data_IF_781581535984
#
_entry.id   IF_781581535984
#
_cell.length_a   1.000
_cell.length_b   1.000
_cell.length_c   1.000
_cell.angle_alpha   90.00
_cell.angle_beta   90.00
_cell.angle_gamma   90.00
#
_symmetry.space_group_name_H-M   'P 1'
#
loop_
_entity.id
_entity.type
_entity.pdbx_description
1 polymer ?
#
# COMPACT_ATOMS: atom_id res chain seq x y z
N UNK A 1 9.43 11.05 -10.83
CA UNK A 1 8.76 12.37 -10.79
C UNK A 1 7.55 11.81 -9.32
N UNK A 2 5.77 11.14 -9.86
CA UNK A 2 5.13 11.03 -9.02
C UNK A 2 5.60 10.82 -7.41
N UNK A 3 6.59 10.15 -7.07
CA UNK A 3 6.88 9.80 -6.05
C UNK A 3 7.53 10.87 -5.16
N UNK A 4 8.44 11.83 -6.15
CA UNK A 4 9.03 13.37 -5.40
C UNK A 4 7.72 14.53 -5.11
N UNK A 5 6.58 14.06 -5.37
CA UNK A 5 5.23 15.32 -5.21
C UNK A 5 4.70 14.27 -4.18
N UNK A 6 5.02 12.92 -3.58
CA UNK A 6 4.58 12.25 -2.63
C UNK A 6 5.67 12.98 -1.45
N UNK A 7 6.96 13.05 -1.55
CA UNK A 7 7.81 12.98 -0.24
C UNK A 7 7.58 14.90 -0.15
N UNK A 8 7.24 15.46 -1.20
CA UNK A 8 7.26 16.82 -0.56
C UNK A 8 5.65 17.23 -0.20
N UNK A 9 5.17 16.74 -0.37
CA UNK A 9 3.79 17.06 0.28
C UNK A 9 3.90 16.76 1.62
N UNK A 10 4.56 15.75 1.85
CA UNK A 10 4.57 14.98 3.19
C UNK A 10 5.12 15.85 3.97
N UNK A 11 6.68 16.43 3.40
CA UNK A 11 6.99 17.76 4.21
C UNK A 11 6.57 18.08 4.51
N UNK A 12 5.79 18.88 4.00
CA UNK A 12 5.23 20.04 3.67
C UNK A 12 3.90 19.78 4.99
N UNK A 13 3.26 18.73 4.49
CA UNK A 13 2.04 18.05 5.45
C UNK A 13 2.79 18.08 7.00
N UNK A 14 3.44 17.83 6.75
CA UNK A 14 4.36 17.34 8.29
C UNK A 14 4.66 18.81 9.28
N UNK A 15 4.94 19.86 8.48
CA UNK A 15 5.16 20.82 9.23
C UNK A 15 4.20 21.45 9.26
N UNK A 16 2.40 21.59 9.29
CA UNK A 16 1.58 21.91 9.73
C UNK A 16 0.71 21.97 10.96
N UNK A 17 2.14 20.58 11.88
CA UNK A 17 1.74 20.41 13.23
C UNK A 17 2.87 21.25 13.98
N UNK A 18 4.21 21.78 13.37
CA UNK A 18 4.79 22.88 13.91
C UNK A 18 4.82 24.51 13.63
N UNK A 19 3.81 24.60 13.33
CA UNK A 19 3.91 25.94 12.05
C UNK A 19 3.70 27.07 13.05
N UNK A 20 4.60 27.31 14.11
CA UNK A 20 4.84 28.40 15.06
C UNK A 20 6.16 29.58 14.65
N UNK A 21 6.00 29.19 14.09
CA UNK A 21 7.59 30.29 13.48
C UNK A 21 7.41 30.96 12.01
N UNK A 22 8.03 31.61 11.94
CA UNK A 22 8.65 32.17 10.60
C UNK A 22 9.16 31.16 9.83
N UNK A 23 10.07 31.02 10.42
CA UNK A 23 10.99 29.97 9.17
C UNK A 23 9.99 28.60 8.88
N UNK A 24 9.15 28.47 10.06
CA UNK A 24 8.35 27.03 9.12
C UNK A 24 7.67 27.36 8.18
N UNK A 25 6.88 28.64 8.16
CA UNK A 25 5.67 29.44 7.42
C UNK A 25 6.66 29.16 6.08
N UNK A 26 8.27 29.91 6.01
CA UNK A 26 9.33 30.16 4.84
C UNK A 26 8.93 29.02 3.99
N UNK A 27 9.19 28.00 4.99
CA UNK A 27 9.77 26.63 4.60
C UNK A 27 8.82 25.94 3.89
N UNK A 28 7.55 25.81 4.31
CA UNK A 28 6.31 25.63 3.98
C UNK A 28 5.54 26.28 2.19
N UNK A 29 6.13 27.94 2.49
CA UNK A 29 5.69 28.39 1.72
C UNK A 29 6.43 27.90 0.19
N UNK A 30 8.12 27.19 0.55
CA UNK A 30 8.98 27.57 -0.54
C UNK A 30 8.78 25.98 -0.70
N UNK A 31 7.95 25.19 0.08
CA UNK A 31 7.65 23.57 -0.79
C UNK A 31 6.39 23.70 -1.23
N UNK A 32 4.97 24.33 -1.25
CA UNK A 32 4.10 24.53 -1.72
C UNK A 32 5.24 25.16 -3.39
N UNK A 33 5.37 26.07 -3.27
CA UNK A 33 6.33 26.19 -4.97
C UNK A 33 6.96 25.20 -5.63
N UNK A 34 7.88 23.97 -5.20
CA UNK A 34 8.19 23.05 -5.26
C UNK A 34 7.14 21.95 -6.05
N UNK A 35 6.26 21.62 -5.10
CA UNK A 35 5.12 21.15 -4.96
C UNK A 35 4.40 21.34 -6.61
N UNK A 36 4.26 23.21 -6.63
CA UNK A 36 3.44 23.20 -7.84
C UNK A 36 4.56 23.05 -9.08
N UNK A 37 5.69 22.88 -9.40
CA UNK A 37 6.68 23.27 -10.05
C UNK A 37 6.55 21.68 -10.55
N UNK A 38 6.95 20.81 -9.10
CA UNK A 38 6.56 19.44 -9.94
C UNK A 38 5.69 18.73 -10.23
N UNK A 39 4.06 19.30 -9.97
CA UNK A 39 3.29 18.81 -10.45
C UNK A 39 2.62 19.11 -11.77
N UNK A 40 3.40 20.35 -12.23
CA UNK A 40 3.32 20.88 -13.41
C UNK A 40 4.24 20.34 -14.18
N UNK A 41 5.39 19.64 -14.08
CA UNK A 41 6.25 19.19 -14.77
C UNK A 41 5.49 16.93 -14.80
N UNK A 42 4.92 17.38 -13.82
CA UNK A 42 4.69 15.69 -14.15
C UNK A 42 3.52 15.64 -15.15
N UNK A 43 3.06 16.94 -15.24
CA UNK A 43 1.45 17.59 -16.05
C UNK A 43 1.97 17.50 -17.62
N UNK A 44 3.19 17.96 -17.59
CA UNK A 44 4.03 18.33 -18.90
C UNK A 44 4.78 16.54 -19.64
N UNK A 45 4.81 15.69 -18.48
CA UNK A 45 5.20 14.26 -19.18
C UNK A 45 3.81 14.00 -19.49
N UNK A 46 3.01 13.59 -18.51
CA UNK A 46 1.73 13.29 -19.04
C UNK A 46 1.16 13.19 -20.46
N UNK A 47 0.98 14.46 -20.81
CA UNK A 47 0.88 14.82 -22.14
C UNK A 47 1.63 14.69 -23.34
N UNK A 48 2.98 14.76 -22.90
CA UNK A 48 3.83 14.38 -23.79
C UNK A 48 3.61 12.52 -23.82
N UNK A 49 3.51 11.49 -22.98
CA UNK A 49 3.41 10.22 -23.33
C UNK A 49 1.56 9.80 -24.41
N UNK A 50 1.03 11.37 -23.87
CA UNK A 50 -0.53 10.99 -24.51
C UNK A 50 -0.21 11.23 -25.97
N UNK A 51 0.04 12.50 -26.52
CA UNK A 51 0.14 13.24 -27.23
C UNK A 51 1.41 13.84 -28.22
N UNK A 52 2.49 13.35 -27.32
CA UNK A 52 3.79 13.33 -28.19
C UNK A 52 4.64 14.84 -28.30
N UNK A 53 5.18 15.24 -29.67
CA UNK A 53 5.49 16.38 -30.05
C UNK A 53 4.62 17.59 -30.49
N UNK A 54 3.15 17.06 -30.29
CA UNK A 54 2.22 17.67 -30.77
C UNK A 54 1.68 18.43 -29.60
N UNK A 55 2.65 19.42 -29.19
CA UNK A 55 2.14 20.52 -28.04
C UNK A 55 1.08 21.15 -28.25
N UNK A 56 0.46 21.65 -29.22
CA UNK A 56 -0.82 22.20 -29.54
C UNK A 56 -2.08 21.24 -28.94
N UNK A 57 -1.89 19.80 -28.68
CA UNK A 57 -2.74 18.99 -28.54
C UNK A 57 -2.58 18.69 -26.67
N UNK A 58 -1.59 19.38 -26.18
CA UNK A 58 -1.20 19.08 -25.03
C UNK A 58 -2.79 19.62 -24.16
N UNK A 59 -2.93 19.07 -23.28
CA UNK A 59 -4.03 19.32 -22.32
C UNK A 59 -3.83 19.28 -20.52
N UNK A 60 -4.41 19.49 -19.56
CA UNK A 60 -4.16 19.26 -18.40
C UNK A 60 -4.69 18.09 -17.79
N UNK A 61 -3.90 17.07 -17.35
CA UNK A 61 -4.07 15.90 -17.12
C UNK A 61 -5.51 15.42 -16.26
N UNK A 62 -6.40 14.64 -17.50
CA UNK A 62 -7.49 14.18 -17.57
C UNK A 62 -7.38 12.52 -16.49
N UNK A 63 -8.25 12.44 -15.77
CA UNK A 63 -8.27 11.12 -14.73
C UNK A 63 -9.44 9.98 -15.16
N UNK A 64 -9.40 8.99 -14.81
CA UNK A 64 -11.07 7.99 -15.33
C UNK A 64 -12.46 8.59 -15.00
N UNK A 65 -12.05 9.87 -14.00
CA UNK A 65 -14.03 10.60 -13.95
C UNK A 65 -13.90 11.16 -14.97
N UNK A 66 -12.93 11.78 -16.22
CA UNK A 66 -13.09 12.82 -17.09
C UNK A 66 -12.95 11.62 -18.51
N UNK A 67 -12.85 10.35 -18.24
CA UNK A 67 -13.49 9.10 -19.38
C UNK A 67 -12.25 8.93 -19.96
N UNK A 68 -11.01 9.42 -19.45
CA UNK A 68 -9.74 9.36 -19.73
C UNK A 68 -9.12 7.69 -19.16
N UNK A 69 -8.59 6.44 -19.97
CA UNK A 69 -7.85 5.24 -19.91
C UNK A 69 -6.65 5.41 -20.79
N UNK A 70 -5.93 4.67 -19.72
CA UNK A 70 -4.26 4.90 -20.31
C UNK A 70 -3.82 3.79 -21.14
N UNK A 71 -3.56 3.68 -22.48
CA UNK A 71 -3.22 2.83 -23.44
C UNK A 71 -3.02 1.41 -22.63
N UNK A 72 -3.54 0.80 -23.16
CA UNK A 72 -3.21 -0.73 -22.92
C UNK A 72 -2.47 -1.50 -23.86
N UNK A 73 -0.95 -1.82 -23.50
CA UNK A 73 -0.14 -2.70 -24.43
C UNK A 73 0.36 -4.30 -24.26
N UNK A 74 0.09 -4.47 -22.75
CA UNK A 74 0.44 -5.75 -21.94
C UNK A 74 -0.03 -6.24 -21.79
N UNK A 75 0.20 -7.73 -21.20
CA UNK A 75 -1.04 -8.75 -21.29
C UNK A 75 -2.03 -8.74 -20.25
N UNK A 76 -3.05 -9.13 -20.63
CA UNK A 76 -4.58 -9.08 -19.52
C UNK A 76 -4.46 -9.60 -18.71
N UNK A 77 -5.73 -8.68 -17.57
CA UNK A 77 -6.12 -8.88 -16.31
C UNK A 77 -6.29 -10.97 -16.36
N UNK A 78 -5.34 -11.53 -15.59
CA UNK A 78 -5.26 -13.02 -15.28
C UNK A 78 -4.75 -13.66 -16.57
N UNK A 79 -3.47 -12.97 -17.81
CA UNK A 79 -3.28 -13.65 -18.53
C UNK A 79 -1.82 -13.11 -18.79
N UNK A 80 -0.93 -13.37 -18.09
CA UNK A 80 0.16 -13.08 -18.39
C UNK A 80 1.65 -13.89 -17.38
N UNK A 81 2.39 -13.63 -17.85
CA UNK A 81 3.57 -14.33 -16.60
C UNK A 81 3.53 -13.46 -15.84
N UNK A 82 3.28 -14.62 -14.29
CA UNK A 82 3.03 -13.59 -13.12
C UNK A 82 4.18 -13.28 -12.86
N UNK A 83 4.03 -11.98 -12.30
CA UNK A 83 5.54 -11.28 -11.73
C UNK A 83 4.91 -12.56 -10.31
N UNK A 84 6.24 -12.62 -9.56
CA UNK A 84 6.52 -14.14 -8.98
C UNK A 84 7.92 -13.95 -8.52
N UNK A 85 8.04 -14.35 -6.76
CA UNK A 85 8.92 -14.30 -6.22
C UNK A 85 10.15 -15.46 -6.97
N UNK A 86 11.86 -14.88 -7.23
CA UNK A 86 12.31 -15.55 -7.79
C UNK A 86 12.72 -16.82 -7.33
N UNK A 87 12.87 -18.36 -8.08
CA UNK A 87 13.08 -19.33 -7.40
C UNK A 87 14.92 -19.38 -7.68
N UNK A 88 15.25 -20.33 -6.95
CA UNK A 88 16.49 -20.92 -6.52
C UNK A 88 17.67 -20.02 -6.32
N UNK A 89 17.03 -18.77 -5.53
CA UNK A 89 17.76 -17.70 -4.68
C UNK A 89 18.75 -18.59 -3.80
N UNK A 90 20.03 -18.36 -3.84
CA UNK A 90 21.28 -19.12 -2.53
C UNK A 90 21.27 -17.80 -1.70
N UNK A 91 20.72 -18.36 -0.35
CA UNK A 91 21.21 -17.04 0.59
C UNK A 91 22.75 -16.72 1.31
N UNK A 92 22.84 -15.38 1.32
CA UNK A 92 24.20 -14.81 1.47
C UNK A 92 24.68 -15.19 2.90
N UNK A 93 23.54 -14.70 3.96
CA UNK A 93 23.80 -14.80 4.57
C UNK A 93 22.08 -15.31 5.71
N UNK A 94 22.61 -16.12 6.95
CA UNK A 94 21.16 -16.37 7.94
C UNK A 94 20.85 -15.73 9.23
N UNK A 95 20.00 -15.60 9.59
CA UNK A 95 19.70 -14.81 11.04
C UNK A 95 18.66 -15.92 11.65
N UNK A 96 19.40 -15.91 13.10
CA UNK A 96 18.47 -17.03 14.10
C UNK A 96 18.12 -16.54 15.60
N UNK A 97 17.55 -16.14 16.13
CA UNK A 97 17.36 -15.96 17.06
C UNK A 97 18.13 -16.62 18.61
N UNK A 98 17.61 -18.31 17.78
CA UNK A 98 18.74 -19.55 18.73
C UNK A 98 19.43 -20.32 17.73
N UNK A 99 20.52 -20.14 18.07
CA UNK A 99 21.32 -20.60 17.25
C UNK A 99 23.19 -20.52 16.60
N UNK A 100 23.61 -21.07 16.08
CA UNK A 100 25.28 -20.77 15.40
C UNK A 100 24.82 -20.28 13.72
N UNK A 101 23.17 -19.30 13.54
CA UNK A 101 23.63 -18.36 12.44
C UNK A 101 24.90 -17.01 12.60
N UNK A 102 25.10 -16.83 11.19
CA UNK A 102 25.99 -15.67 11.52
C UNK A 102 25.21 -14.01 12.22
N UNK A 103 24.02 -13.85 11.83
CA UNK A 103 23.37 -12.55 12.84
C UNK A 103 22.25 -13.37 13.21
N UNK A 104 21.55 -12.97 14.62
CA UNK A 104 21.07 -13.11 15.67
C UNK A 104 19.76 -11.90 15.19
N UNK A 105 20.14 -10.68 14.76
CA UNK A 105 19.09 -9.98 14.60
C UNK A 105 18.84 -9.64 13.00
N UNK A 106 17.56 -9.34 12.60
CA UNK A 106 17.44 -8.91 11.19
C UNK A 106 18.14 -7.63 10.64
N UNK A 107 18.13 -6.71 11.86
CA UNK A 107 18.52 -5.22 11.25
C UNK A 107 20.48 -5.84 11.17
N UNK A 108 21.10 -6.50 11.57
CA UNK A 108 22.63 -6.31 11.70
C UNK A 108 22.56 -7.46 10.11
N UNK A 109 21.98 -7.94 9.97
CA UNK A 109 22.25 -8.94 8.39
C UNK A 109 21.89 -8.10 7.57
N UNK A 110 20.75 -6.84 7.46
CA UNK A 110 20.58 -6.19 6.95
C UNK A 110 21.65 -4.76 6.70
N UNK A 111 22.18 -4.39 7.75
CA UNK A 111 23.56 -3.84 7.58
C UNK A 111 24.95 -4.39 6.83
N UNK A 112 25.05 -5.59 6.84
CA UNK A 112 25.62 -5.95 6.35
C UNK A 112 26.15 -6.72 4.80
N UNK A 113 24.77 -6.24 4.20
CA UNK A 113 24.25 -6.30 2.71
C UNK A 113 25.15 -4.78 2.28
N UNK A 114 25.60 -5.16 0.65
CA UNK A 114 26.71 -3.86 0.31
C UNK A 114 25.88 -2.97 -0.24
N UNK A 115 26.36 -1.67 -0.05
CA UNK A 115 25.31 -0.80 -0.67
C UNK A 115 25.52 -0.34 -2.37
N UNK A 116 24.56 -0.59 -2.52
CA UNK A 116 24.44 -0.15 -4.01
C UNK A 116 24.93 -1.40 -4.96
N UNK A 117 24.53 -2.34 -4.29
CA UNK A 117 24.73 -3.90 -4.78
C UNK A 117 24.19 -4.14 -6.58
N UNK A 118 24.47 -3.29 -7.59
CA UNK A 118 23.93 -3.33 -8.58
C UNK A 118 22.40 -4.10 -9.50
N UNK A 119 22.62 -5.20 -9.74
CA UNK A 119 21.05 -5.61 -10.21
C UNK A 119 21.60 -7.16 -8.78
N UNK A 120 22.46 -7.76 -8.13
CA UNK A 120 22.50 -8.71 -7.40
C UNK A 120 21.61 -8.52 -5.84
N UNK A 121 21.21 -9.64 -5.92
CA UNK A 121 20.51 -9.62 -5.04
C UNK A 121 21.52 -10.02 -3.46
N UNK A 122 20.82 -9.64 -2.71
CA UNK A 122 21.63 -9.91 -1.22
C UNK A 122 20.41 -10.92 -0.24
N UNK A 123 20.25 -11.75 -0.23
CA UNK A 123 19.14 -13.02 0.16
C UNK A 123 19.64 -13.04 1.43
N UNK A 124 18.81 -12.72 2.50
CA UNK A 124 18.61 -12.68 4.27
C UNK A 124 17.93 -13.98 4.35
N UNK A 125 18.27 -14.96 4.93
CA UNK A 125 17.40 -16.27 5.06
C UNK A 125 17.20 -15.66 6.68
N UNK A 126 16.01 -15.87 7.20
CA UNK A 126 15.32 -15.68 8.40
C UNK A 126 14.78 -16.47 9.15
N UNK A 127 15.48 -17.41 9.69
CA UNK A 127 15.11 -18.64 10.41
C UNK A 127 13.02 -18.74 10.89
N UNK A 128 12.92 -19.32 11.70
CA UNK A 128 11.53 -19.71 12.36
C UNK A 128 12.00 -18.97 13.86
N UNK A 129 11.56 -18.19 14.22
CA UNK A 129 11.36 -17.23 15.17
C UNK A 129 10.12 -15.89 15.16
N UNK A 130 10.44 -15.44 16.35
CA UNK A 130 9.81 -13.94 16.79
C UNK A 130 10.94 -13.04 17.38
N UNK A 131 10.99 -11.67 15.90
CA UNK A 131 12.72 -11.13 16.24
C UNK A 131 11.80 -9.65 16.38
N UNK A 132 11.79 -9.18 17.79
CA UNK A 132 11.12 -7.89 18.61
C UNK A 132 12.26 -6.67 18.48
N UNK A 133 12.40 -6.27 17.04
CA UNK A 133 12.90 -5.44 16.52
C UNK A 133 12.36 -4.14 15.43
N UNK A 134 12.91 -3.08 15.19
CA UNK A 134 12.70 -2.42 13.99
C UNK A 134 14.08 -2.36 13.45
N UNK A 135 13.36 -2.57 11.96
CA UNK A 135 13.96 -2.86 11.00
C UNK A 135 14.26 -1.76 9.66
N UNK A 136 15.14 -1.12 9.70
CA UNK A 136 14.56 -0.28 8.44
C UNK A 136 15.87 -0.55 7.13
N UNK A 137 15.28 -1.12 6.20
CA UNK A 137 16.22 -1.69 4.60
C UNK A 137 16.41 0.36 4.14
N UNK A 138 17.34 0.88 4.61
CA UNK A 138 17.86 2.42 3.94
C UNK A 138 18.09 2.25 2.62
N UNK A 139 18.00 3.35 2.08
CA UNK A 139 18.05 3.92 0.60
C UNK A 139 19.26 3.21 -0.41
N UNK A 140 20.53 3.23 0.18
CA UNK A 140 21.58 2.39 -0.16
C UNK A 140 21.37 0.71 -0.57
N UNK A 141 20.67 0.26 0.42
CA UNK A 141 20.53 -1.25 0.83
C UNK A 141 19.54 -1.73 -0.45
N UNK A 142 19.90 -1.72 -1.91
CA UNK A 142 19.15 -2.15 -3.11
C UNK A 142 19.03 -3.82 -3.30
N UNK A 143 18.09 -4.21 -3.58
CA UNK A 143 17.91 -5.40 -3.82
C UNK A 143 18.11 -6.57 -2.39
N UNK A 144 17.67 -6.02 -1.52
CA UNK A 144 17.86 -7.00 -0.37
C UNK A 144 16.50 -7.63 -0.14
N UNK A 145 16.92 -9.05 0.30
CA UNK A 145 15.57 -10.33 -0.02
C UNK A 145 15.55 -10.69 0.86
N UNK A 146 14.22 -10.71 1.58
CA UNK A 146 13.94 -11.65 3.15
C UNK A 146 13.81 -12.86 2.48
N UNK A 147 13.61 -13.81 3.21
CA UNK A 147 13.30 -15.08 3.20
C UNK A 147 12.97 -15.99 4.63
N UNK A 148 11.41 -15.74 4.68
CA UNK A 148 11.43 -16.56 6.22
C UNK A 148 11.28 -18.14 5.83
N UNK A 149 10.85 -18.49 7.64
CA UNK A 149 10.21 -20.27 7.14
C UNK A 149 8.49 -20.31 7.33
N UNK A 150 8.17 -19.20 6.97
CA UNK A 150 6.52 -19.33 6.71
C UNK A 150 5.95 -18.31 7.51
N UNK A 151 4.98 -17.58 7.06
CA UNK A 151 3.87 -17.12 7.84
C UNK A 151 3.49 -17.41 9.02
N UNK A 152 3.84 -16.80 10.18
CA UNK A 152 3.77 -17.02 11.46
C UNK A 152 4.49 -17.86 12.10
N UNK A 153 5.58 -18.35 11.23
CA UNK A 153 6.88 -19.12 11.77
C UNK A 153 7.48 -17.99 11.91
N UNK A 154 7.79 -17.51 11.19
CA UNK A 154 9.08 -16.29 10.95
C UNK A 154 8.38 -14.49 11.52
N UNK A 155 7.94 -14.21 12.53
CA UNK A 155 7.84 -12.99 12.50
C UNK A 155 8.67 -11.84 13.09
N UNK A 156 8.78 -10.35 12.43
CA UNK A 156 8.91 -9.35 12.90
C UNK A 156 8.24 -8.69 13.58
N UNK A 157 8.76 -8.13 14.39
CA UNK A 157 7.18 -7.62 15.69
C UNK A 157 8.03 -6.57 15.98
N UNK A 158 6.99 -5.59 16.26
CA UNK A 158 7.43 -4.13 17.12
C UNK A 158 6.04 -3.33 17.51
N UNK A 159 5.76 -2.25 17.98
CA UNK A 159 4.44 -2.11 18.92
C UNK A 159 5.24 0.12 18.92
N UNK A 160 5.68 0.54 17.58
CA UNK A 160 5.94 1.53 17.88
C UNK A 160 4.56 2.23 17.67
N UNK A 161 3.97 3.50 18.20
CA UNK A 161 2.71 4.34 17.54
C UNK A 161 2.87 5.69 17.50
N UNK A 162 1.92 6.57 16.74
CA UNK A 162 1.77 7.97 16.49
C UNK A 162 1.34 8.42 17.63
N UNK A 163 0.83 7.97 18.68
CA UNK A 163 0.39 7.92 20.31
C UNK A 163 1.26 8.45 21.11
N UNK A 164 2.90 8.31 20.94
CA UNK A 164 4.17 8.37 21.07
C UNK A 164 4.65 9.80 20.83
N UNK A 165 5.05 10.32 22.11
CA UNK A 165 5.86 11.75 21.57
C UNK A 165 6.96 11.45 20.96
N UNK A 166 6.84 13.11 20.15
CA UNK A 166 7.58 13.11 18.62
C UNK A 166 7.89 11.68 17.85
N UNK A 167 6.72 10.56 17.75
CA UNK A 167 6.88 9.36 16.75
C UNK A 167 5.30 9.98 15.84
N UNK A 168 5.98 10.12 14.36
CA UNK A 168 4.86 10.39 13.47
C UNK A 168 4.27 8.95 12.52
N UNK A 169 3.37 8.57 12.05
CA UNK A 169 2.82 7.73 11.70
C UNK A 169 4.03 6.73 10.84
N UNK A 170 5.08 7.36 10.00
CA UNK A 170 5.80 6.99 9.27
C UNK A 170 6.51 6.19 9.62
N UNK A 171 7.11 6.82 11.29
CA UNK A 171 8.50 6.64 11.84
C UNK A 171 7.61 5.58 12.98
N UNK A 172 6.19 5.00 12.57
CA UNK A 172 5.93 3.83 13.73
C UNK A 172 6.21 2.32 12.82
N UNK A 173 6.69 2.49 11.99
CA UNK A 173 7.27 1.03 10.82
C UNK A 173 7.80 0.29 11.62
N UNK A 174 7.26 -0.81 11.68
CA UNK A 174 7.96 -2.02 12.43
C UNK A 174 9.17 -2.78 11.50
N UNK A 175 8.91 -2.49 10.24
CA UNK A 175 9.72 -3.05 8.87
C UNK A 175 9.28 -1.49 8.08
N UNK A 176 10.76 -0.74 7.99
CA UNK A 176 10.56 0.57 6.55
C UNK A 176 11.46 -0.19 5.79
N UNK A 177 11.37 0.01 4.48
CA UNK A 177 12.01 -0.59 3.14
C UNK A 177 11.98 1.22 2.49
N UNK A 178 12.97 1.35 2.29
CA UNK A 178 13.43 2.36 1.18
C UNK A 178 14.40 2.39 -0.44
N UNK A 179 15.67 1.13 -0.09
CA UNK A 179 16.10 0.81 -0.84
C UNK A 179 15.20 -0.23 -2.11
N UNK A 180 15.45 0.13 -3.15
CA UNK A 180 14.86 -0.34 -4.36
C UNK A 180 14.92 -1.44 -4.71
N UNK A 181 13.77 -2.88 -5.16
CA UNK A 181 14.25 -3.72 -5.64
C UNK A 181 13.79 -4.69 -4.22
N UNK A 182 13.60 -4.60 -2.76
CA UNK A 182 13.15 -5.35 -2.11
C UNK A 182 12.13 -6.14 -2.43
N UNK A 183 12.37 -7.46 -1.78
CA UNK A 183 11.66 -8.77 -1.93
C UNK A 183 11.71 -9.17 -0.67
N UNK A 184 10.55 -9.49 -0.04
CA UNK A 184 10.10 -10.51 0.97
C UNK A 184 9.30 -11.47 0.59
N UNK A 185 9.79 -13.17 1.30
CA UNK A 185 8.67 -13.69 0.92
C UNK A 185 8.60 -14.75 2.23
N UNK A 186 7.43 -15.62 2.92
CA UNK A 186 7.67 -16.55 3.63
C UNK A 186 8.04 -16.12 5.33
N UNK A 187 7.27 -14.58 5.56
CA UNK A 187 7.47 -13.60 6.58
C UNK A 187 6.43 -12.93 6.78
N UNK A 188 6.25 -13.04 8.32
CA UNK A 188 5.04 -12.27 9.18
C UNK A 188 5.44 -10.76 9.42
N UNK A 189 5.51 -9.47 9.18
CA UNK A 189 5.09 -8.30 9.80
C UNK A 189 4.34 -7.73 11.07
N UNK A 190 4.85 -7.48 12.12
CA UNK A 190 3.51 -7.17 13.07
C UNK A 190 3.91 -5.60 13.91
N UNK A 191 2.54 -4.96 14.28
CA UNK A 191 2.89 -3.93 14.69
C UNK A 191 1.34 -4.34 16.13
N UNK A 192 1.90 -4.70 17.34
CA UNK A 192 1.52 -4.70 18.29
C UNK A 192 1.11 -3.77 19.04
N UNK A 193 1.20 -2.69 18.98
CA UNK A 193 0.86 -1.32 19.46
C UNK A 193 -0.88 -1.60 20.42
N UNK A 194 -0.69 -1.39 21.71
CA UNK A 194 -1.82 -1.82 22.36
C UNK A 194 -3.26 -0.93 22.38
N UNK A 195 -4.25 -0.94 22.57
CA UNK A 195 -5.47 0.11 22.73
C UNK A 195 -5.33 1.23 22.46
N UNK A 196 -5.85 2.03 21.84
CA UNK A 196 -6.07 3.67 22.00
C UNK A 196 -5.03 4.42 21.57
N UNK A 197 -3.86 3.47 20.83
CA UNK A 197 -2.43 4.01 20.32
C UNK A 197 -2.33 5.05 19.01
N UNK A 198 -3.94 4.64 18.40
CA UNK A 198 -3.58 5.46 17.36
C UNK A 198 -3.05 4.85 15.81
N UNK A 199 -2.34 5.49 15.24
CA UNK A 199 -1.87 4.72 14.01
C UNK A 199 -0.52 3.91 14.10
N UNK A 200 -0.51 2.59 13.81
CA UNK A 200 0.49 2.05 14.06
C UNK A 200 1.27 0.96 12.92
N UNK A 201 2.38 1.31 12.62
CA UNK A 201 2.49 0.30 10.92
C UNK A 201 3.23 -0.90 11.09
N UNK A 202 3.02 -1.87 10.23
CA UNK A 202 3.68 -3.31 10.77
C UNK A 202 4.37 -3.13 9.30
N UNK A 203 4.42 -2.83 8.47
CA UNK A 203 5.01 -2.37 7.10
C UNK A 203 5.38 -1.20 6.60
N UNK A 204 6.20 -0.64 5.97
CA UNK A 204 6.21 0.55 5.21
C UNK A 204 6.96 0.18 4.29
N UNK A 205 6.33 0.46 2.85
CA UNK A 205 7.36 0.55 1.67
C UNK A 205 7.49 1.86 1.01
N UNK A 206 8.63 2.44 0.64
CA UNK A 206 8.80 3.25 0.12
C UNK A 206 9.90 3.01 -0.71
N UNK A 207 9.68 1.49 -1.52
CA UNK A 207 10.80 1.40 -2.36
C UNK A 207 10.65 0.32 -3.77
N UNK A 208 10.99 1.26 -5.29
CA UNK A 208 10.78 1.02 -6.39
C UNK A 208 10.82 -0.59 -6.61
N UNK A 209 9.88 -1.29 -7.28
CA UNK A 209 10.02 -2.62 -7.48
C UNK A 209 9.91 -3.56 -6.34
N UNK A 210 9.12 -3.25 -5.05
CA UNK A 210 9.01 -4.24 -4.00
C UNK A 210 7.97 -5.29 -4.49
N UNK A 211 8.66 -6.59 -4.13
CA UNK A 211 7.59 -7.48 -4.15
C UNK A 211 7.50 -8.93 -2.98
N UNK A 212 6.18 -8.74 -2.23
CA UNK A 212 6.01 -9.49 -1.23
C UNK A 212 5.08 -10.64 -1.50
N UNK A 213 5.86 -11.77 -1.49
CA UNK A 213 4.99 -13.20 -2.02
C UNK A 213 4.43 -14.41 -0.91
N UNK A 214 3.51 -14.20 -0.72
CA UNK A 214 2.78 -15.71 0.92
C UNK A 214 3.23 -14.70 1.88
N UNK A 215 3.52 -13.34 2.28
CA UNK A 215 3.86 -12.32 3.46
C UNK A 215 2.53 -12.23 4.07
N UNK A 216 2.70 -12.36 5.65
CA UNK A 216 1.58 -11.56 6.22
C UNK A 216 1.73 -10.16 7.22
N UNK A 217 1.01 -9.44 7.17
CA UNK A 217 1.09 -7.78 7.77
C UNK A 217 -0.03 -7.98 8.57
N UNK A 218 0.08 -8.06 9.90
CA UNK A 218 -0.47 -7.78 11.33
C UNK A 218 -0.59 -6.55 12.15
N UNK A 219 -2.04 -5.79 12.18
CA UNK A 219 -1.55 -4.99 12.85
C UNK A 219 -3.32 -4.41 12.95
N UNK A 220 -3.81 -3.05 13.81
CA UNK A 220 -5.01 -2.08 13.76
C UNK A 220 -4.96 -1.11 12.68
N UNK A 221 -4.49 -0.26 12.83
CA UNK A 221 -5.33 1.27 12.56
C UNK A 221 -3.93 1.29 11.34
N UNK A 222 -3.37 1.56 10.29
CA UNK A 222 -2.23 1.93 9.52
C UNK A 222 -1.62 1.15 9.31
N UNK A 223 -2.13 -0.54 9.65
CA UNK A 223 -1.17 -1.80 9.06
C UNK A 223 -0.16 -1.84 8.47
N UNK A 224 -0.28 -1.61 6.98
CA UNK A 224 0.31 -1.37 6.16
C UNK A 224 0.17 -0.30 5.23
N UNK A 225 1.41 0.22 5.18
CA UNK A 225 1.61 1.68 4.31
C UNK A 225 2.56 1.66 3.30
N UNK A 226 1.89 1.55 1.99
CA UNK A 226 2.61 1.63 0.59
C UNK A 226 2.63 2.83 0.54
N UNK A 227 3.85 3.25 0.69
CA UNK A 227 3.72 5.17 0.50
C UNK A 227 4.07 5.74 -0.46
N UNK A 228 4.81 5.10 -1.37
CA UNK A 228 5.07 5.40 -2.92
C UNK A 228 5.95 4.72 -3.77
N UNK A 229 6.27 4.64 -4.99
CA UNK A 229 6.42 4.06 -5.81
C UNK A 229 6.10 2.49 -6.52
N UNK A 230 6.89 1.95 -6.83
CA UNK A 230 5.60 0.35 -7.29
C UNK A 230 6.00 -0.43 -6.67
N UNK A 231 4.40 -1.09 -6.56
CA UNK A 231 4.95 -2.36 -5.22
C UNK A 231 4.23 -3.73 -5.94
N UNK A 232 4.35 -4.90 -5.51
CA UNK A 232 3.63 -6.23 -5.72
C UNK A 232 3.09 -6.95 -4.46
N UNK A 233 2.35 -7.34 -4.47
CA UNK A 233 1.86 -8.15 -2.99
C UNK A 233 0.68 -9.10 -3.15
N UNK A 234 1.41 -10.53 -3.47
CA UNK A 234 0.86 -12.05 -3.69
C UNK A 234 0.80 -12.70 -2.79
N UNK A 235 -0.52 -13.43 -2.97
CA UNK A 235 -0.53 -14.18 -2.25
C UNK A 235 -0.53 -14.04 -0.86
N UNK A 236 -0.35 -12.31 -0.22
CA UNK A 236 -0.53 -12.22 1.31
C UNK A 236 -1.42 -11.89 1.85
N UNK A 237 -1.79 -12.01 3.62
CA UNK A 237 -3.10 -12.00 4.17
C UNK A 237 -2.07 -10.30 4.91
N UNK A 238 -3.38 -9.57 4.81
CA UNK A 238 -3.52 -8.30 5.17
C UNK A 238 -4.32 -8.00 6.52
N UNK A 239 -4.29 -7.59 7.52
CA UNK A 239 -5.05 -7.81 8.77
C UNK A 239 -5.01 -6.20 9.47
N UNK A 240 -6.05 -5.51 9.20
CA UNK A 240 -6.19 -4.39 10.11
C UNK A 240 -7.64 -3.92 10.18
N UNK A 241 -7.87 -2.63 10.87
CA UNK A 241 -9.29 -2.23 11.16
C UNK A 241 -9.43 -0.84 10.46
N UNK A 242 -9.04 0.45 10.95
CA UNK A 242 -8.91 1.81 10.38
C UNK A 242 -7.68 1.73 9.51
N UNK A 243 -7.95 2.02 7.97
CA UNK A 243 -7.10 2.54 6.93
C UNK A 243 -5.84 1.95 7.04
N UNK A 244 -6.15 0.28 7.09
CA UNK A 244 -5.26 -0.67 7.26
C UNK A 244 -3.88 -0.93 6.03
N UNK A 245 -4.57 -0.78 4.78
CA UNK A 245 -4.30 -0.14 3.53
C UNK A 245 -3.97 1.28 3.12
N UNK A 246 -2.66 1.52 3.26
CA UNK A 246 -3.30 3.46 3.23
C UNK A 246 -1.79 3.97 2.57
N UNK A 247 -1.49 5.11 1.59
CA UNK A 247 -0.19 5.50 1.21
C UNK A 247 -0.77 6.06 -0.21
N UNK A 248 0.24 6.35 -1.24
CA UNK A 248 0.44 6.74 -2.56
C UNK A 248 1.26 5.94 -3.59
N UNK A 249 1.28 5.19 -3.25
CA UNK A 249 2.21 3.91 -4.49
C UNK A 249 1.22 3.54 -5.76
N UNK A 250 2.07 3.37 -6.33
CA UNK A 250 1.06 2.51 -7.64
C UNK A 250 1.48 1.03 -7.27
N UNK A 251 0.12 0.01 -6.32
CA UNK A 251 0.37 -0.96 -5.75
C UNK A 251 -0.29 -2.04 -6.49
N UNK A 252 -0.45 -3.09 -6.64
CA UNK A 252 -1.58 -4.21 -7.04
C UNK A 252 -0.95 -5.26 -6.16
N UNK A 253 -2.24 -5.71 -5.29
CA UNK A 253 -2.54 -6.63 -4.71
C UNK A 253 -3.42 -7.85 -5.42
N UNK A 254 -2.81 -8.63 -5.28
CA UNK A 254 -3.18 -10.15 -6.22
C UNK A 254 -3.46 -11.63 -5.42
N UNK A 255 -4.56 -12.26 -5.35
CA UNK A 255 -4.63 -13.10 -4.71
C UNK A 255 -4.44 -13.44 -3.18
N UNK A 256 -4.66 -11.67 -2.73
CA UNK A 256 -4.42 -11.95 -1.56
C UNK A 256 -5.68 -11.85 -0.65
N UNK A 257 -5.72 -12.36 1.46
CA UNK A 257 -6.43 -12.29 2.05
C UNK A 257 -6.27 -10.92 2.58
N UNK A 258 -7.85 -10.70 2.53
CA UNK A 258 -7.63 -9.00 3.40
C UNK A 258 -9.01 -9.34 4.61
N UNK A 259 -8.32 -9.50 5.89
CA UNK A 259 -9.27 -9.51 6.91
C UNK A 259 -9.44 -8.06 7.86
N UNK A 260 -10.15 -7.87 7.99
CA UNK A 260 -11.22 -7.17 9.09
C UNK A 260 -10.86 -7.23 10.26
N UNK A 261 -10.35 -7.03 11.02
CA UNK A 261 -9.87 -7.30 12.86
C UNK A 261 -10.80 -6.25 13.22
N UNK A 262 -11.49 -6.72 14.42
CA UNK A 262 -12.01 -5.82 15.69
C UNK A 262 -10.85 -4.53 15.72
N UNK A 263 -11.74 -3.69 16.58
CA UNK A 263 -10.82 -2.73 17.79
C UNK A 263 -10.58 -3.10 19.20
N UNK A 264 -9.25 -2.82 19.24
CA UNK A 264 -9.34 -3.33 20.34
C UNK A 264 -9.81 -2.52 21.87
N UNK A 265 -10.83 -1.71 21.71
CA UNK A 265 -11.19 -1.23 22.57
C UNK A 265 -12.70 -1.26 22.31
N UNK A 266 -13.83 -2.30 23.34
CA UNK A 266 -15.11 -2.31 23.45
C UNK A 266 -15.80 -2.38 22.11
N UNK A 267 -15.04 -3.85 21.30
CA UNK A 267 -15.44 -4.32 20.17
C UNK A 267 -16.79 -4.54 20.08
N UNK A 268 -17.55 -4.98 20.92
CA UNK A 268 -18.66 -5.08 21.27
C UNK A 268 -19.72 -3.84 20.63
N UNK A 269 -19.17 -2.23 20.48
CA UNK A 269 -19.90 -1.12 20.10
C UNK A 269 -20.06 -1.15 18.83
N UNK A 270 -18.95 -1.83 18.13
CA UNK A 270 -18.73 -1.47 16.31
C UNK A 270 -18.39 -0.04 15.98
N UNK A 271 -17.64 -0.10 15.09
CA UNK A 271 -17.23 1.01 14.27
C UNK A 271 -16.98 0.87 12.94
N UNK A 272 -16.84 1.82 12.30
CA UNK A 272 -16.74 2.08 11.17
C UNK A 272 -14.87 1.57 10.47
N UNK A 273 -15.02 0.70 9.88
CA UNK A 273 -13.48 0.17 9.55
C UNK A 273 -13.04 0.34 7.49
N UNK A 274 -12.27 1.07 7.37
CA UNK A 274 -12.44 0.97 5.69
C UNK A 274 -11.02 0.66 5.74
N UNK A 275 -11.13 -0.68 4.16
CA UNK A 275 -10.05 -1.20 4.05
C UNK A 275 -8.90 -0.36 3.46
N UNK A 276 -8.95 0.67 2.57
CA UNK A 276 -7.84 1.56 2.01
C UNK A 276 -8.39 2.94 2.45
N UNK A 277 -7.16 4.07 2.58
CA UNK A 277 -7.00 5.23 2.60
C UNK A 277 -6.11 5.54 1.56
N UNK A 278 -6.21 5.39 0.46
CA UNK A 278 -5.67 5.72 -0.47
C UNK A 278 -5.34 7.65 -0.94
N UNK A 279 -4.07 7.79 -0.92
CA UNK A 279 -3.59 9.08 -0.69
C UNK A 279 -2.78 9.96 -1.99
N UNK A 280 -3.95 9.43 -3.30
CA UNK A 280 -3.64 10.34 -4.54
C UNK A 280 -3.83 12.05 -4.47
N UNK A 281 -2.68 12.87 -4.71
CA UNK A 281 -2.84 14.11 -4.16
C UNK A 281 -3.08 15.21 -5.95
N UNK A 282 -2.32 14.11 -6.49
CA UNK A 282 -2.28 15.04 -8.19
C UNK A 282 -3.33 13.92 -9.03
N UNK A 283 -3.83 14.66 -10.46
CA UNK A 283 -4.42 13.86 -11.44
C UNK A 283 -3.03 13.66 -12.28
N UNK A 284 -1.78 13.91 -12.52
CA UNK A 284 -0.85 13.29 -13.02
C UNK A 284 -0.35 12.17 -12.51
N UNK A 285 -0.25 12.03 -11.15
CA UNK A 285 -0.16 10.81 -10.70
C UNK A 285 -0.29 9.17 -11.33
N UNK A 286 0.35 8.57 -11.57
CA UNK A 286 -0.13 6.99 -12.01
C UNK A 286 -0.15 5.97 -10.80
N UNK A 287 -0.78 6.21 -9.98
CA UNK A 287 -0.45 5.61 -8.41
C UNK A 287 -2.04 5.51 -8.33
N UNK A 288 -2.11 4.39 -7.25
CA UNK A 288 -3.57 3.81 -6.97
C UNK A 288 -3.41 2.27 -6.62
N UNK A 289 -4.52 2.21 -5.67
CA UNK A 289 -4.51 0.62 -5.29
C UNK A 289 -5.55 0.09 -6.32
N UNK A 290 -4.64 -1.80 -6.27
CA UNK A 290 -6.09 -2.11 -7.41
C UNK A 290 -5.78 -3.64 -6.44
N UNK A 291 -6.75 -3.98 -6.37
CA UNK A 291 -7.09 -5.73 -6.09
C UNK A 291 -7.55 -6.45 -6.94
N UNK A 292 -6.82 -7.61 -7.33
CA UNK A 292 -7.00 -8.67 -8.56
C UNK A 292 -7.43 -10.19 -7.47
N UNK A 293 -8.57 -10.24 -7.46
CA UNK A 293 -8.66 -11.66 -7.41
C UNK A 293 -8.55 -11.76 -5.44
N UNK A 294 -8.66 -11.12 -5.24
CA UNK A 294 -8.07 -10.61 -3.62
C UNK A 294 -10.01 -11.08 -3.06
N UNK A 295 -9.61 -12.20 -1.59
CA UNK A 295 -10.68 -12.31 -0.31
C UNK A 295 -10.88 -11.19 0.21
N UNK A 296 -11.80 -10.52 0.60
CA UNK A 296 -11.86 -9.35 1.67
C UNK A 296 -13.15 -10.09 2.42
N UNK A 297 -12.64 -10.08 3.96
CA UNK A 297 -13.15 -11.08 5.13
C UNK A 297 -13.39 -10.29 6.81
N UNK A 298 -13.72 -10.78 7.53
CA UNK A 298 -13.41 -10.53 8.80
C UNK A 298 -12.47 -11.70 9.48
N UNK A 299 -11.82 -11.78 10.23
CA UNK A 299 -10.81 -12.81 11.26
C UNK A 299 -12.42 -12.77 11.70
N UNK A 300 -11.89 -14.66 12.55
CA UNK A 300 -13.00 -15.18 13.48
C UNK A 300 -13.65 -14.38 14.21
N UNK A 301 -13.16 -13.47 14.78
CA UNK A 301 -13.51 -12.60 16.05
C UNK A 301 -14.26 -11.44 15.64
N UNK A 302 -13.98 -10.53 14.17
CA UNK A 302 -14.99 -9.60 13.93
C UNK A 302 -16.11 -10.16 13.52
N UNK A 303 -15.97 -11.36 12.45
CA UNK A 303 -17.81 -12.12 12.27
C UNK A 303 -18.04 -12.55 13.20
N UNK A 304 -17.86 -13.10 14.14
CA UNK A 304 -18.74 -13.09 15.12
C UNK A 304 -19.29 -11.80 15.81
N UNK A 305 -18.91 -10.87 15.88
CA UNK A 305 -19.17 -9.33 16.15
C UNK A 305 -20.27 -8.69 15.06
N UNK A 306 -19.76 -9.36 14.27
CA UNK A 306 -20.67 -9.02 13.03
C UNK A 306 -21.93 -10.02 12.42
N UNK A 307 -22.16 -10.54 13.27
CA UNK A 307 -23.12 -11.53 13.13
C UNK A 307 -24.36 -11.50 14.01
N UNK A 308 -23.37 -11.00 15.31
CA UNK A 308 -24.34 -10.57 16.91
C UNK A 308 -25.00 -9.13 16.34
N UNK A 309 -23.98 -7.84 15.92
CA UNK A 309 -24.98 -6.98 15.76
C UNK A 309 -24.25 -6.10 14.17
N UNK A 310 -24.63 -6.57 13.22
CA UNK A 310 -24.53 -6.08 11.80
C UNK A 310 -24.36 -4.17 11.45
N UNK A 311 -25.34 -4.10 12.87
CA UNK A 311 -25.63 -2.32 12.62
C UNK A 311 -24.68 -1.65 12.85
N UNK A 312 -23.96 -1.83 13.69
CA UNK A 312 -22.99 -1.00 14.32
C UNK A 312 -21.49 -1.61 14.13
N UNK A 313 -21.40 -2.87 13.28
CA UNK A 313 -20.08 -3.22 12.73
C UNK A 313 -20.08 -2.95 11.06
N UNK A 314 -19.66 -1.70 10.74
CA UNK A 314 -19.53 -0.95 9.81
C UNK A 314 -17.99 -1.45 8.65
N UNK A 315 -18.29 -2.05 7.43
CA UNK A 315 -16.93 -1.92 7.01
C UNK A 315 -17.31 -1.56 5.73
N UNK A 316 -16.18 -0.24 5.36
CA UNK A 316 -16.12 -0.39 3.77
C UNK A 316 -15.04 -0.43 3.22
N UNK A 317 -14.95 -0.45 1.76
CA UNK A 317 -14.13 -0.88 0.65
C UNK A 317 -12.49 -0.20 0.94
N UNK A 318 -13.02 1.47 1.43
CA UNK A 318 -12.26 2.30 1.88
C UNK A 318 -12.98 3.73 1.83
N UNK A 319 -12.18 4.68 2.01
CA UNK A 319 -12.42 6.39 2.34
C UNK A 319 -11.35 7.05 0.98
N UNK A 320 -11.47 8.25 0.81
CA UNK A 320 -10.36 9.35 0.44
C UNK A 320 -9.80 10.07 0.48
N UNK A 321 -8.29 9.75 1.86
CA UNK A 321 -7.85 10.20 2.04
C UNK A 321 -7.05 11.92 1.43
N UNK A 322 -6.70 11.74 0.13
CA UNK A 322 -6.80 13.18 -0.78
C UNK A 322 -7.23 13.08 -1.70
N UNK A 323 -7.62 14.21 -2.62
CA UNK A 323 -8.59 14.78 -3.40
C UNK A 323 -8.97 13.70 -4.88
N UNK A 324 -7.84 13.14 -5.76
CA UNK A 324 -7.62 12.33 -6.23
C UNK A 324 -7.22 10.36 -5.94
N UNK A 325 -8.00 9.91 -5.03
CA UNK A 325 -7.92 8.71 -4.39
C UNK A 325 -8.65 7.89 -5.44
N UNK A 326 -7.45 6.83 -5.77
CA UNK A 326 -7.09 6.04 -6.66
C UNK A 326 -7.58 4.22 -5.94
N UNK A 327 -8.59 4.03 -6.24
CA UNK A 327 -8.88 2.27 -5.49
C UNK A 327 -10.10 1.67 -6.39
N UNK A 328 -8.95 0.48 -6.90
CA UNK A 328 -10.23 -0.46 -7.31
C UNK A 328 -10.12 -2.04 -6.99
N UNK A 329 -11.03 -2.44 -7.24
CA UNK A 329 -11.44 -4.11 -6.91
C UNK A 329 -12.11 -4.87 -8.18
N UNK A 330 -11.46 -5.63 -8.37
CA UNK A 330 -11.89 -6.81 -9.68
C UNK A 330 -11.73 -8.45 -10.02
N UNK A 331 -12.85 -9.13 -9.56
CA UNK A 331 -12.81 -10.18 -9.27
C UNK A 331 -12.15 -10.65 -8.18
N UNK A 332 -12.68 -9.88 -6.74
CA UNK A 332 -12.18 -9.97 -5.56
C UNK A 332 -14.11 -10.39 -4.90
N UNK A 333 -13.46 -11.92 -3.76
CA UNK A 333 -15.14 -12.10 -3.46
C UNK A 333 -15.22 -11.20 -2.28
N UNK A 334 -16.20 -9.97 -2.28
CA UNK A 334 -16.48 -9.51 -0.73
C UNK A 334 -17.79 -10.26 -0.09
N UNK A 335 -17.12 -10.27 1.45
CA UNK A 335 -17.99 -10.98 1.84
C UNK A 335 -19.10 -10.25 2.52
N UNK A 336 -20.00 -10.74 3.11
CA UNK A 336 -21.47 -9.62 3.77
C UNK A 336 -21.01 -8.39 4.71
N UNK A 337 -20.30 -8.72 5.44
CA UNK A 337 -19.40 -7.46 6.20
C UNK A 337 -19.37 -5.86 5.39
N UNK A 338 -18.96 -6.26 4.27
CA UNK A 338 -18.81 -4.94 3.02
C UNK A 338 -20.39 -4.43 3.09
N UNK A 339 -20.36 -2.95 3.71
CA UNK A 339 -21.53 -2.42 3.88
C UNK A 339 -22.52 -2.12 2.42
N UNK A 340 -23.36 -1.76 2.41
CA UNK A 340 -23.98 -1.97 0.94
C UNK A 340 -23.59 -0.14 0.22
N UNK A 341 -22.95 0.35 0.97
CA UNK A 341 -22.80 2.13 0.74
C UNK A 341 -21.18 1.82 0.09
N UNK A 342 -20.52 0.63 0.01
CA UNK A 342 -19.47 0.31 -0.47
C UNK A 342 -18.02 1.22 0.18
N UNK A 343 -18.58 2.24 -0.06
CA UNK A 343 -17.64 3.27 0.13
C UNK A 343 -17.45 4.29 1.67
N UNK A 344 -16.92 4.70 1.93
CA UNK A 344 -17.16 6.06 3.05
C UNK A 344 -16.48 7.48 2.61
N UNK A 345 -17.28 8.29 2.99
CA UNK A 345 -16.47 9.91 2.56
C UNK A 345 -15.71 9.76 3.63
N UNK A 346 -14.07 10.73 3.17
CA UNK A 346 -13.60 11.48 4.37
C UNK A 346 -13.97 12.62 4.96
N UNK A 347 -14.71 13.26 4.54
CA UNK A 347 -15.25 14.42 5.33
C UNK A 347 -16.12 15.20 4.59
N UNK A 348 -17.76 15.32 4.49
CA UNK A 348 -18.53 15.76 3.62
C UNK A 348 -18.34 15.27 2.13
N UNK A 349 -18.24 16.28 1.15
CA UNK A 349 -18.14 16.10 0.06
C UNK A 349 -17.14 16.22 -0.94
N UNK A 350 -15.93 16.22 -0.09
CA UNK A 350 -14.44 16.68 -0.22
C UNK A 350 -13.99 15.20 -0.96
N UNK A 351 -13.30 15.47 -2.11
CA UNK A 351 -12.50 14.41 -2.99
C UNK A 351 -14.11 13.79 -3.96
N UNK A 352 -15.21 13.56 -3.79
CA UNK A 352 -16.34 12.78 -4.28
C UNK A 352 -16.16 12.99 -5.80
N UNK A 353 -15.78 14.21 -6.19
CA UNK A 353 -15.75 14.78 -7.63
C UNK A 353 -14.60 13.87 -8.67
N UNK A 354 -13.43 14.21 -7.41
CA UNK A 354 -12.14 13.60 -8.55
C UNK A 354 -11.38 12.37 -7.85
N UNK A 355 -12.21 11.42 -6.87
CA UNK A 355 -11.95 10.08 -6.63
C UNK A 355 -12.33 9.20 -7.93
N UNK A 356 -11.80 8.25 -7.79
CA UNK A 356 -11.92 7.18 -8.65
C UNK A 356 -11.76 5.89 -7.84
N UNK A 357 -13.27 5.42 -8.01
CA UNK A 357 -13.51 4.13 -6.73
C UNK A 357 -14.21 3.24 -7.47
N UNK A 358 -13.58 1.87 -8.24
CA UNK A 358 -14.16 1.41 -9.31
C UNK A 358 -14.24 0.01 -8.80
N UNK A 359 -15.27 -0.54 -9.29
CA UNK A 359 -15.57 -1.96 -9.02
C UNK A 359 -15.90 -3.08 -10.12
N UNK A 360 -15.16 -4.11 -10.79
CA UNK A 360 -15.77 -5.08 -11.84
C UNK A 360 -15.29 -6.65 -11.48
N UNK A 361 -16.67 -7.11 -11.92
CA UNK A 361 -16.59 -8.74 -11.20
C UNK A 361 -16.66 -9.09 -10.29
N UNK A 362 -16.90 -8.28 -9.47
CA UNK A 362 -16.58 -8.90 -8.03
C UNK A 362 -17.55 -10.04 -7.16
N UNK A 363 -17.46 -10.77 -6.62
CA UNK A 363 -18.54 -11.72 -6.13
C UNK A 363 -18.65 -11.87 -4.87
N UNK A 364 -19.55 -12.43 -3.99
CA UNK A 364 -20.08 -12.77 -2.95
C UNK A 364 -21.27 -11.86 -2.10
N UNK A 365 -21.92 -11.62 -1.34
CA UNK A 365 -22.96 -11.46 -0.31
C UNK A 365 -22.56 -9.92 -0.39
N UNK A 366 -21.20 -9.67 -0.35
CA UNK A 366 -20.73 -8.06 -0.44
C UNK A 366 -20.96 -7.51 -1.72
N UNK A 367 -21.15 -7.95 -2.94
CA UNK A 367 -21.03 -7.40 -3.68
C UNK A 367 -22.12 -6.90 -4.64
N UNK A 368 -23.08 -6.65 -4.39
CA UNK A 368 -24.26 -6.02 -4.39
C UNK A 368 -23.64 -4.61 -4.96
N UNK A 369 -24.40 -3.96 -6.00
CA UNK A 369 -23.50 -2.74 -6.07
C UNK A 369 -25.18 -2.07 -6.32
N UNK A 370 -26.29 -2.05 -6.26
CA UNK A 370 -27.47 -1.67 -6.23
C UNK A 370 -27.75 -0.08 -5.90
N UNK A 371 -26.97 -0.67 -4.20
CA UNK A 371 -27.03 0.25 -3.36
C UNK A 371 -25.78 1.55 -3.30
N UNK A 372 -24.80 1.02 -3.86
CA UNK A 372 -23.35 1.67 -3.36
C UNK A 372 -23.79 3.50 -3.39
N UNK A 373 -22.80 4.29 -3.01
CA UNK A 373 -22.68 5.50 -3.14
C UNK A 373 -23.02 5.77 -4.51
N UNK A 374 -23.70 6.92 -4.77
CA UNK A 374 -23.62 7.57 -6.08
C UNK A 374 -22.32 7.91 -6.44
N UNK A 375 -21.37 8.34 -6.11
CA UNK A 375 -19.64 8.26 -6.63
C UNK A 375 -19.20 7.14 -6.69
N UNK A 376 -19.55 5.85 -6.54
CA UNK A 376 -19.49 4.43 -6.80
C UNK A 376 -19.04 4.86 -8.22
N UNK A 377 -17.80 4.16 -9.05
CA UNK A 377 -17.52 3.86 -10.47
C UNK A 377 -18.17 1.95 -10.07
N UNK A 378 -18.11 1.66 -12.03
CA UNK A 378 -18.22 0.48 -12.83
C UNK A 378 -17.05 0.71 -13.30
N UNK A 379 -15.78 0.31 -13.17
CA UNK A 379 -14.91 -0.59 -14.64
C UNK A 379 -15.45 -1.05 -15.71
N UNK A 380 -15.46 -0.04 -17.28
CA UNK A 380 -16.04 -0.55 -18.23
C UNK A 380 -15.04 -1.73 -18.32
N UNK A 381 -15.46 -3.13 -19.21
CA UNK A 381 -14.98 -4.01 -19.69
C UNK A 381 -13.69 -3.92 -20.14
N UNK A 382 -13.96 -3.11 -21.06
CA UNK A 382 -12.73 -2.61 -22.43
C UNK A 382 -11.83 -1.83 -21.84
N UNK A 383 -11.65 -1.43 -20.19
CA UNK A 383 -10.99 -0.69 -19.65
C UNK A 383 -9.83 -1.51 -18.71
N UNK A 384 -10.54 -2.49 -17.92
CA UNK A 384 -10.33 -3.53 -17.06
C UNK A 384 -8.80 -3.43 -17.06
N UNK A 385 -8.39 -4.05 -18.48
CA UNK A 385 -6.54 -4.43 -18.44
C UNK A 385 -5.70 -3.61 -18.02
N UNK A 386 -6.31 -1.99 -18.09
CA UNK A 386 -5.88 -0.99 -17.82
C UNK A 386 -4.92 -1.08 -16.36
N UNK A 387 -5.71 -1.66 -15.65
CA UNK A 387 -5.25 -2.79 -13.81
C UNK A 387 -4.70 -4.10 -13.77
N UNK A 388 -3.91 -4.33 -15.30
CA UNK A 388 -3.56 -5.45 -15.36
C UNK A 388 -1.79 -5.49 -14.42
N UNK A 389 -1.56 -5.92 -13.98
CA UNK A 389 0.24 -5.87 -13.79
C UNK A 389 1.39 -5.29 -14.49
N UNK A 390 0.82 -6.23 -15.55
CA UNK A 390 2.10 -5.28 -16.82
C UNK A 390 1.23 -3.51 -17.17
N UNK A 391 0.60 -3.43 -17.01
CA UNK A 391 -0.26 -2.11 -17.57
C UNK A 391 0.09 -0.78 -16.26
N UNK A 392 0.13 -1.44 -14.83
CA UNK A 392 -0.51 -0.61 -14.00
C UNK A 392 0.84 -0.18 -12.98
N UNK A 393 1.57 -1.30 -13.21
CA UNK A 393 3.04 -1.50 -12.76
C UNK A 393 3.93 -1.42 -13.81
N UNK A 394 4.19 -1.86 -14.95
CA UNK A 394 4.83 -2.09 -15.94
C UNK A 394 5.74 -3.42 -15.04
N UNK A 395 5.25 -4.39 -14.36
CA UNK A 395 5.49 -5.88 -14.23
C UNK A 395 6.71 -6.54 -14.62
N UNK A 396 6.39 -6.11 -16.25
CA UNK A 396 7.25 -7.07 -16.96
C UNK A 396 9.04 -6.75 -17.00
N UNK A 397 8.58 -5.09 -16.75
CA UNK A 397 10.45 -4.35 -16.50
C UNK A 397 10.53 -4.66 -15.42
N UNK A 398 10.24 -5.50 -14.46
CA UNK A 398 11.05 -5.85 -13.55
C UNK A 398 11.86 -7.18 -13.52
N UNK A 399 13.46 -6.70 -13.63
CA UNK A 399 14.47 -7.16 -13.76
C UNK A 399 14.49 -8.61 -12.75
N UNK A 400 14.10 -9.50 -13.19
CA UNK A 400 13.77 -10.53 -11.87
C UNK A 400 14.82 -11.67 -12.23
N UNK A 401 15.88 -11.10 -12.81
CA UNK A 401 16.91 -12.33 -13.09
C UNK A 401 17.86 -13.01 -11.70
N UNK A 402 17.75 -14.38 -11.65
CA UNK A 402 18.14 -14.86 -10.05
C UNK A 402 19.71 -15.13 -10.42
#
# INVERSE_FOLDING_TARGET
MSAALVYQYDSWSALKYVNDTNQVAETMSFLNGLINVTSNALSMMVSYDNFGDNVASWTPPATERDGFWDKTGGPKVGAGPSLGFPSGLKEDVTVCKNGKCRYKTVQDAVNAAPDNNGARKFVIKINEGVYEETVTVPFEKKNVVFIGDGMGKTVITGSLNAGMPGITTYNTATVGVVGDGFMARDITFQNTAGPDTHQAVAFRSDSDFSLLENCEFLGNQDTLYVHGLRQFYKKCRIQGNVDFIFGNAASIFQDCEILIAPRQLKPEKGENNAVTAQGRVDPAQSTGFVFLNCSITGTDEYMKLYKANPKVHKSYLGRPWKDYSRTVFIGCNLEALINSDGWLPWSGDLSLKTLYYGESKNTGPGSDRSKRVSWSSVIPDEHVDMYSVANFIQGDEWKMSG
#
